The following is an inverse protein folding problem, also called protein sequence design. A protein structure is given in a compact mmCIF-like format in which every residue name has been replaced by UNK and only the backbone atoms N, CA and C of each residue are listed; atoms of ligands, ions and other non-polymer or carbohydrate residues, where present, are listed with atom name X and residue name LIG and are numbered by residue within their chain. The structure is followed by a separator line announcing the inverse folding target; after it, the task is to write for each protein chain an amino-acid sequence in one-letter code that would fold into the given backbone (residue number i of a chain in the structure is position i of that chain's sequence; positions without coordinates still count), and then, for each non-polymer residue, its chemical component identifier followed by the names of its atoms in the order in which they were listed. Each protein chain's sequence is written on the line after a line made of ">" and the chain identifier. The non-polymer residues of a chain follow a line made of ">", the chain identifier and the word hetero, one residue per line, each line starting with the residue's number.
data_IF_573509335623
#
_entry.id   IF_573509335623
#
_cell.length_a   1.000
_cell.length_b   1.000
_cell.length_c   1.000
_cell.angle_alpha   90.00
_cell.angle_beta   90.00
_cell.angle_gamma   90.00
#
_symmetry.space_group_name_H-M   'P 1'
#
loop_
_entity.id
_entity.type
_entity.pdbx_description
1 polymer ?
#
# COMPACT_ATOMS: atom_id res chain seq x y z
N UNK A 1 -26.16 -20.51 1.08
CA UNK A 1 -25.36 -21.68 0.22
C UNK A 1 -25.68 -20.93 -1.06
N UNK A 2 -25.05 -20.15 -1.62
CA UNK A 2 -24.88 -19.59 -2.55
C UNK A 2 -24.07 -20.30 -3.61
N UNK A 3 -24.34 -21.31 -4.78
CA UNK A 3 -23.43 -21.59 -5.75
C UNK A 3 -22.54 -20.60 -6.58
N UNK A 4 -21.24 -20.68 -6.40
CA UNK A 4 -20.50 -19.50 -7.18
C UNK A 4 -20.45 -20.21 -8.51
N UNK A 5 -21.02 -19.98 -9.56
CA UNK A 5 -20.96 -20.49 -11.05
C UNK A 5 -19.28 -20.76 -10.74
N UNK A 6 -18.52 -21.39 -11.78
CA UNK A 6 -17.08 -21.89 -11.31
C UNK A 6 -17.01 -20.81 -13.47
N UNK A 7 -16.71 -19.86 -12.85
CA UNK A 7 -16.72 -19.05 -15.02
C UNK A 7 -14.76 -19.37 -14.88
N UNK A 8 -14.36 -20.25 -15.80
CA UNK A 8 -13.52 -20.82 -16.31
C UNK A 8 -12.87 -19.59 -16.72
N UNK A 9 -12.12 -17.89 -16.51
CA UNK A 9 -11.77 -17.21 -17.00
C UNK A 9 -10.37 -17.19 -18.12
N UNK A 10 -11.01 -17.52 -19.19
CA UNK A 10 -9.92 -17.53 -20.43
C UNK A 10 -9.81 -15.58 -20.18
N UNK A 11 -8.91 -15.21 -19.92
CA UNK A 11 -9.32 -13.87 -19.82
C UNK A 11 -8.79 -13.26 -21.62
N UNK A 12 -9.14 -12.86 -22.43
CA UNK A 12 -8.89 -12.25 -23.88
C UNK A 12 -7.86 -11.49 -23.87
N UNK A 13 -7.15 -12.56 -24.56
CA UNK A 13 -5.47 -11.60 -24.81
C UNK A 13 -5.77 -10.23 -25.67
N UNK A 14 -6.83 -10.30 -26.61
CA UNK A 14 -6.77 -8.96 -27.52
C UNK A 14 -8.04 -7.75 -26.55
N UNK A 15 -8.36 -8.41 -25.53
CA UNK A 15 -9.10 -7.04 -24.91
C UNK A 15 -8.20 -6.48 -24.12
N UNK A 16 -7.29 -6.25 -24.17
CA UNK A 16 -5.99 -5.81 -23.62
C UNK A 16 -6.06 -4.20 -23.77
N UNK A 17 -6.74 -3.23 -23.15
CA UNK A 17 -6.46 -1.94 -23.81
C UNK A 17 -4.83 -1.66 -24.38
N UNK A 18 -4.40 -0.85 -25.01
CA UNK A 18 -3.19 -0.45 -25.75
C UNK A 18 -2.83 0.17 -24.36
N UNK A 19 -1.16 -0.64 -23.85
CA UNK A 19 -0.71 0.27 -22.44
C UNK A 19 -0.99 1.37 -22.48
N UNK A 20 -1.53 1.50 -21.44
CA UNK A 20 -2.02 3.18 -21.17
C UNK A 20 -0.37 3.71 -20.67
N UNK A 21 0.10 4.33 -21.41
CA UNK A 21 1.25 5.29 -21.33
C UNK A 21 1.12 6.17 -21.03
N UNK A 22 -0.67 7.19 -21.49
CA UNK A 22 -1.42 8.19 -20.51
C UNK A 22 -2.05 7.14 -18.80
N UNK A 23 -1.35 7.70 -17.98
CA UNK A 23 -2.02 7.92 -16.72
C UNK A 23 -3.09 9.05 -16.51
N UNK A 24 -2.82 10.06 -17.31
CA UNK A 24 -3.94 10.46 -17.10
C UNK A 24 -5.18 10.29 -18.00
N UNK A 25 -5.00 8.98 -18.54
CA UNK A 25 -6.30 8.62 -19.16
C UNK A 25 -6.86 7.66 -18.28
N UNK A 26 -6.54 6.91 -17.16
CA UNK A 26 -6.83 6.12 -16.05
C UNK A 26 -7.56 7.03 -14.79
N UNK A 27 -6.73 8.47 -14.62
CA UNK A 27 -7.61 9.45 -13.85
C UNK A 27 -8.68 8.78 -14.36
N UNK A 28 -10.41 9.58 -13.87
CA UNK A 28 -11.25 10.46 -14.17
C UNK A 28 -10.87 11.76 -15.18
N UNK A 29 -11.59 12.31 -15.91
CA UNK A 29 -11.45 13.47 -16.64
C UNK A 29 -11.06 14.56 -15.93
N UNK A 30 -10.54 15.42 -16.01
CA UNK A 30 -9.80 16.82 -15.76
C UNK A 30 -11.28 17.09 -15.00
N UNK A 31 -12.33 17.51 -15.65
CA UNK A 31 -13.06 18.19 -15.18
C UNK A 31 -13.95 17.75 -13.84
N UNK A 32 -13.95 16.31 -13.71
CA UNK A 32 -14.38 15.51 -12.78
C UNK A 32 -13.31 15.43 -11.54
N UNK A 33 -12.25 15.84 -11.28
CA UNK A 33 -11.01 15.87 -11.03
C UNK A 33 -11.47 17.63 -9.72
N UNK A 34 -11.22 18.44 -10.45
CA UNK A 34 -11.35 19.45 -10.54
C UNK A 34 -13.00 20.06 -10.32
N UNK A 35 -13.87 19.80 -10.44
CA UNK A 35 -15.30 19.74 -9.46
C UNK A 35 -15.07 18.66 -8.18
N UNK A 36 -14.71 18.05 -7.82
CA UNK A 36 -14.39 17.93 -6.98
C UNK A 36 -13.51 18.75 -5.68
N UNK A 37 -12.46 19.16 -6.52
CA UNK A 37 -11.27 20.14 -6.04
C UNK A 37 -11.83 21.70 -5.22
N UNK A 38 -12.82 22.22 -6.90
CA UNK A 38 -13.08 23.46 -6.29
C UNK A 38 -14.52 23.40 -4.87
N UNK A 39 -15.14 22.49 -4.84
CA UNK A 39 -15.26 22.43 -3.77
C UNK A 39 -14.58 22.73 -2.50
N UNK A 40 -13.36 22.07 -2.44
CA UNK A 40 -12.78 21.98 -1.21
C UNK A 40 -11.08 22.29 -1.41
N UNK A 41 -11.02 22.99 -0.74
CA UNK A 41 -8.96 23.45 -1.56
C UNK A 41 -8.65 24.15 -0.01
N UNK A 42 -7.28 23.42 0.64
CA UNK A 42 -6.41 22.24 -0.08
C UNK A 42 -7.33 21.38 -0.11
N UNK A 43 -7.14 20.07 -1.35
CA UNK A 43 -7.79 18.51 -1.08
C UNK A 43 -6.47 17.87 -0.40
N UNK A 44 -6.23 17.00 0.14
CA UNK A 44 -5.46 15.82 0.36
C UNK A 44 -5.40 14.70 -0.60
N UNK A 45 -4.23 14.50 -0.70
CA UNK A 45 -4.17 13.42 -1.67
C UNK A 45 -3.82 12.18 -0.73
N UNK A 46 -4.10 10.68 -1.22
CA UNK A 46 -3.70 9.74 -0.72
C UNK A 46 -3.41 8.54 -1.82
N UNK A 47 -2.13 8.17 -2.15
CA UNK A 47 -1.99 6.59 -2.65
C UNK A 47 -1.56 5.25 -2.02
N UNK A 48 -3.04 4.09 -2.46
CA UNK A 48 -3.04 3.14 -1.53
C UNK A 48 -2.66 2.25 -2.90
N UNK A 49 -1.45 1.55 -2.77
CA UNK A 49 -0.91 0.29 -3.20
C UNK A 49 -1.36 -1.15 -2.52
N UNK A 50 -1.68 -1.77 -3.53
CA UNK A 50 -2.22 -3.54 -2.99
C UNK A 50 -3.28 -2.72 -1.90
N UNK A 51 -4.38 -1.95 -2.61
CA UNK A 51 -5.75 -2.01 -1.57
C UNK A 51 -6.36 -3.09 -1.01
N UNK A 52 -6.24 -4.20 -1.50
CA UNK A 52 -6.87 -5.42 -1.77
C UNK A 52 -8.94 -5.44 -1.90
N UNK A 53 -9.08 -5.87 -1.37
CA UNK A 53 -10.94 -6.16 -1.26
C UNK A 53 -11.04 -4.21 -0.43
N UNK A 54 -10.54 -4.16 0.30
CA UNK A 54 -10.64 -2.89 0.79
C UNK A 54 -9.36 -1.77 1.05
N UNK A 55 -9.45 -0.57 0.91
CA UNK A 55 -8.79 0.36 1.37
C UNK A 55 -8.27 0.77 2.72
N UNK A 56 -7.29 0.75 2.87
CA UNK A 56 -7.10 1.27 4.39
C UNK A 56 -7.99 2.89 4.94
N UNK A 57 -7.77 3.54 3.48
CA UNK A 57 -8.60 5.27 3.63
C UNK A 57 -10.16 5.42 3.41
N UNK A 58 -10.82 3.94 3.35
CA UNK A 58 -12.30 3.81 3.03
C UNK A 58 -13.37 4.66 4.21
N UNK A 59 -12.39 5.21 5.69
CA UNK A 59 -13.05 5.59 6.94
C UNK A 59 -12.61 6.99 6.34
N UNK A 60 -11.50 7.26 6.18
CA UNK A 60 -11.12 8.57 5.92
C UNK A 60 -12.36 9.30 4.55
N UNK A 61 -12.17 8.52 3.57
CA UNK A 61 -13.21 8.93 2.42
C UNK A 61 -14.18 9.15 3.01
N UNK A 62 -15.11 8.52 4.07
CA UNK A 62 -16.09 8.50 3.75
C UNK A 62 -16.52 10.10 5.35
N UNK A 63 -15.79 10.33 5.87
CA UNK A 63 -15.58 11.22 6.76
C UNK A 63 -14.61 13.06 6.61
N UNK A 64 -14.11 12.76 5.73
CA UNK A 64 -12.98 13.87 5.02
C UNK A 64 -13.48 14.01 3.97
N UNK A 65 -14.37 14.53 3.43
CA UNK A 65 -14.58 15.77 1.85
C UNK A 65 -13.62 16.07 0.90
N UNK A 66 -12.06 16.36 2.02
CA UNK A 66 -11.39 16.53 1.35
C UNK A 66 -10.20 15.78 1.14
N UNK A 67 -10.48 14.91 0.92
CA UNK A 67 -9.31 13.69 0.55
C UNK A 67 -9.77 12.61 -0.78
N UNK A 68 -8.77 12.93 -1.52
CA UNK A 68 -9.12 12.27 -2.72
C UNK A 68 -7.79 11.11 -2.30
N UNK A 69 -8.68 9.72 -2.68
CA UNK A 69 -7.62 8.05 -2.70
C UNK A 69 -7.15 7.76 -3.91
N UNK A 70 -6.29 7.88 -4.64
CA UNK A 70 -5.89 6.72 -5.69
C UNK A 70 -5.62 5.29 -5.39
N UNK A 71 -6.50 4.25 -5.35
CA UNK A 71 -6.11 3.40 -5.14
C UNK A 71 -6.11 2.21 -6.11
N UNK A 72 -4.87 1.18 -6.13
CA UNK A 72 -4.23 0.61 -6.97
C UNK A 72 -3.99 -0.97 -6.36
N UNK A 73 -4.27 -2.03 -7.17
CA UNK A 73 -4.26 -3.16 -7.71
C UNK A 73 -3.91 -3.62 -8.58
N UNK A 74 -3.35 -5.17 -8.41
CA UNK A 74 -3.25 -5.26 -9.94
C UNK A 74 -4.06 -6.69 -10.09
N UNK A 75 -5.40 -6.88 -9.20
CA UNK A 75 -6.53 -7.59 -9.29
C UNK A 75 -7.75 -7.04 -10.11
N UNK A 76 -8.38 -6.56 -10.82
CA UNK A 76 -9.12 -6.17 -11.41
C UNK A 76 -10.56 -6.53 -10.70
N UNK A 77 -10.97 -7.07 -9.99
CA UNK A 77 -12.09 -8.13 -8.94
C UNK A 77 -11.68 -7.04 -7.34
N UNK A 78 -10.66 -6.15 -7.24
CA UNK A 78 -10.46 -5.93 -5.87
C UNK A 78 -10.90 -4.34 -6.11
N UNK A 79 -10.53 -3.95 -7.38
CA UNK A 79 -11.08 -2.18 -7.85
C UNK A 79 -12.32 -2.51 -7.81
N UNK A 80 -13.17 -3.41 -8.42
CA UNK A 80 -14.44 -3.41 -8.64
C UNK A 80 -15.45 -4.01 -7.25
N UNK A 81 -14.76 -4.34 -6.75
CA UNK A 81 -14.91 -4.24 -5.22
C UNK A 81 -15.13 -2.76 -4.59
N UNK A 82 -14.32 -2.39 -4.79
CA UNK A 82 -13.88 -1.45 -4.19
C UNK A 82 -14.85 0.21 -4.57
N UNK A 83 -14.97 0.22 -5.88
CA UNK A 83 -15.73 1.11 -6.90
C UNK A 83 -17.45 0.76 -6.02
N UNK A 84 -17.68 -0.18 -5.36
CA UNK A 84 -19.33 -0.57 -4.86
C UNK A 84 -18.95 0.32 -3.49
N UNK A 85 -18.02 1.10 -3.04
CA UNK A 85 -17.88 2.08 -2.03
C UNK A 85 -18.58 3.11 -2.51
N UNK A 86 -18.71 3.73 -3.72
CA UNK A 86 -19.60 4.77 -4.29
C UNK A 86 -19.13 5.72 -3.77
N UNK A 87 -17.94 6.12 -3.02
CA UNK A 87 -17.04 7.65 -3.13
C UNK A 87 -16.67 7.85 -4.83
N UNK A 88 -17.00 8.97 -5.29
CA UNK A 88 -16.84 9.60 -6.24
C UNK A 88 -15.28 10.04 -6.34
N UNK A 89 -14.43 10.22 -4.53
CA UNK A 89 -13.35 10.52 -4.52
C UNK A 89 -12.39 9.75 -4.43
N UNK A 90 -12.79 8.22 -4.83
CA UNK A 90 -11.82 6.82 -4.98
C UNK A 90 -11.65 6.83 -5.93
N UNK A 91 -10.47 6.94 -6.72
CA UNK A 91 -9.87 6.48 -7.93
C UNK A 91 -9.27 5.29 -8.62
N UNK A 92 -9.86 4.23 -8.79
CA UNK A 92 -9.40 2.83 -9.05
C UNK A 92 -8.45 2.99 -10.10
N UNK A 93 -7.19 2.06 -10.14
CA UNK A 93 -6.27 2.34 -10.85
C UNK A 93 -5.92 0.73 -11.22
N UNK A 94 -6.16 -0.01 -11.98
CA UNK A 94 -4.79 -1.24 -12.29
C UNK A 94 -4.05 -1.51 -12.73
N UNK A 95 -2.77 -2.14 -12.20
CA UNK A 95 -1.58 -2.33 -12.09
C UNK A 95 -0.87 -2.86 -11.45
N UNK A 96 0.11 -3.14 -11.30
CA UNK A 96 1.43 -3.59 -10.57
C UNK A 96 2.62 -2.68 -10.31
N UNK A 97 3.41 -1.88 -9.14
CA UNK A 97 4.16 -0.98 -9.10
C UNK A 97 5.68 -1.44 -9.26
N UNK A 98 6.28 -1.51 -10.58
CA UNK A 98 7.37 -1.79 -10.86
C UNK A 98 8.68 -0.68 -10.71
N UNK A 99 9.71 -0.76 -10.94
CA UNK A 99 10.65 0.09 -11.62
C UNK A 99 10.75 -1.12 -12.92
N UNK A 100 10.57 -2.17 -13.30
CA UNK A 100 11.13 -2.29 -14.27
C UNK A 100 10.94 -1.90 -15.93
N UNK A 101 11.63 -1.65 -17.47
CA UNK A 101 11.36 -0.64 -18.26
C UNK A 101 10.55 -1.99 -18.72
N UNK A 102 9.43 -2.08 -18.73
CA UNK A 102 8.96 -3.45 -19.06
C UNK A 102 7.24 -2.87 -19.17
N UNK A 103 6.07 -2.90 -20.38
CA UNK A 103 4.77 -2.81 -20.02
C UNK A 103 3.60 -3.88 -19.11
N UNK A 104 4.52 -4.67 -19.21
CA UNK A 104 3.61 -5.84 -18.00
C UNK A 104 4.33 -6.67 -17.32
N UNK A 105 4.11 -7.05 -16.46
CA UNK A 105 4.76 -8.45 -15.53
C UNK A 105 3.64 -9.69 -15.15
N UNK A 106 4.68 -10.57 -14.89
CA UNK A 106 4.14 -11.76 -13.68
C UNK A 106 3.52 -11.50 -12.57
N UNK A 107 2.48 -12.00 -12.31
CA UNK A 107 1.71 -11.23 -11.34
C UNK A 107 1.11 -13.01 -10.47
N UNK A 108 1.37 -13.19 -9.16
CA UNK A 108 1.18 -14.51 -8.52
C UNK A 108 0.11 -14.12 -7.76
N UNK A 109 -1.11 -14.53 -7.96
CA UNK A 109 -2.18 -13.96 -7.26
C UNK A 109 -2.68 -15.72 -6.37
N UNK A 110 -2.54 -15.76 -5.06
CA UNK A 110 -2.90 -16.71 -4.27
C UNK A 110 -4.17 -16.36 -3.47
N UNK A 111 -4.50 -17.96 -3.12
CA UNK A 111 -6.01 -18.20 -2.27
C UNK A 111 -6.78 -17.95 -2.71
N UNK A 112 -8.14 -17.50 -2.42
CA UNK A 112 -9.07 -16.54 -2.70
C UNK A 112 -8.94 -15.20 -3.21
N UNK A 113 -8.06 -15.05 -3.43
CA UNK A 113 -7.59 -13.88 -3.83
C UNK A 113 -7.03 -12.54 -3.06
N UNK A 114 -6.89 -12.64 -2.04
CA UNK A 114 -7.05 -11.63 -1.11
C UNK A 114 -5.36 -10.77 -1.26
N UNK A 115 -4.30 -11.72 -1.35
CA UNK A 115 -2.84 -11.86 -1.54
C UNK A 115 -2.37 -11.91 -2.86
N UNK A 116 -1.43 -11.10 -3.46
CA UNK A 116 -1.31 -11.16 -4.68
C UNK A 116 0.79 -10.39 -4.77
N UNK A 117 1.76 -10.89 -5.57
CA UNK A 117 2.60 -10.42 -5.89
C UNK A 117 3.83 -10.51 -6.83
N UNK A 118 4.25 -9.46 -7.10
CA UNK A 118 5.34 -9.69 -8.39
C UNK A 118 6.53 -10.71 -8.40
N UNK A 119 6.67 -11.54 -7.10
CA UNK A 119 7.51 -12.20 -6.28
C UNK A 119 6.97 -13.55 -6.38
N UNK A 120 8.37 -14.44 -6.89
CA UNK A 120 7.36 -15.73 -6.48
C UNK A 120 7.84 -15.88 -5.00
N UNK A 121 6.98 -17.34 -4.59
CA UNK A 121 6.86 -17.63 -3.13
C UNK A 121 8.47 -18.09 -3.26
N UNK A 122 8.90 -18.32 -1.73
CA UNK A 122 10.33 -19.18 -1.76
C UNK A 122 10.21 -20.19 -0.94
N UNK A 123 10.94 -21.17 -1.62
CA UNK A 123 11.01 -22.65 -1.41
C UNK A 123 10.49 -22.74 0.14
N UNK A 124 9.47 -23.95 0.37
CA UNK A 124 9.31 -24.19 1.52
C UNK A 124 8.94 -23.34 2.96
N UNK A 125 8.50 -21.92 2.42
CA UNK A 125 7.88 -21.21 2.82
C UNK A 125 6.82 -21.85 3.32
N UNK A 126 6.00 -21.17 4.36
CA UNK A 126 4.83 -22.04 5.13
C UNK A 126 3.87 -21.52 4.46
N UNK A 127 2.24 -21.87 4.42
CA UNK A 127 1.14 -21.62 4.16
C UNK A 127 0.74 -20.72 5.25
N UNK A 128 0.78 -19.12 5.28
CA UNK A 128 0.52 -18.28 5.56
C UNK A 128 -1.42 -17.78 5.54
N UNK A 129 -1.71 -18.27 6.39
CA UNK A 129 -3.56 -17.80 6.83
C UNK A 129 -4.09 -19.37 6.85
N UNK A 130 -5.16 -19.32 7.01
CA UNK A 130 -5.91 -20.41 7.44
C UNK A 130 -7.03 -20.53 6.49
N UNK A 131 -7.37 -21.82 5.36
CA UNK A 131 -8.50 -21.87 4.41
C UNK A 131 -8.17 -20.82 3.56
N UNK A 132 -9.54 -20.31 3.22
CA UNK A 132 -9.78 -19.37 1.74
C UNK A 132 -8.39 -17.94 1.73
N UNK A 133 -7.93 -17.88 2.69
CA UNK A 133 -7.21 -16.50 2.65
C UNK A 133 -5.64 -16.81 2.62
N UNK A 134 -5.03 -17.59 2.60
CA UNK A 134 -3.77 -18.04 2.41
C UNK A 134 -3.05 -17.54 1.59
N UNK A 135 -2.31 -16.25 1.96
CA UNK A 135 -1.28 -15.52 1.02
C UNK A 135 -0.40 -16.48 0.48
N UNK A 136 -0.20 -17.91 1.15
CA UNK A 136 1.23 -19.07 0.51
C UNK A 136 0.79 -20.38 0.46
N UNK A 137 0.84 -21.00 -0.13
CA UNK A 137 0.97 -22.85 0.15
C UNK A 137 0.10 -23.35 -0.84
N UNK A 138 -0.65 -22.56 -1.30
CA UNK A 138 -1.67 -22.83 -2.95
C UNK A 138 -0.62 -22.45 -4.21
N UNK A 139 -0.30 -23.10 -5.24
CA UNK A 139 0.08 -23.01 -6.60
C UNK A 139 -0.93 -21.60 -6.95
N UNK A 140 -0.03 -20.23 -7.12
CA UNK A 140 -0.65 -19.24 -7.59
C UNK A 140 -1.06 -19.34 -8.89
N UNK A 141 -2.28 -18.40 -8.92
CA UNK A 141 -2.64 -18.26 -10.14
C UNK A 141 -1.72 -17.33 -11.06
N UNK A 142 -0.86 -17.38 -12.22
CA UNK A 142 -0.27 -16.96 -12.87
C UNK A 142 -1.41 -15.54 -13.79
N UNK A 143 -0.37 -14.41 -13.97
CA UNK A 143 -1.46 -13.31 -14.05
C UNK A 143 -0.64 -12.57 -15.09
N UNK A 144 -0.70 -11.75 -16.10
CA UNK A 144 0.48 -10.99 -16.69
C UNK A 144 -0.80 -9.47 -16.49
N UNK A 145 -0.33 -8.75 -15.93
CA UNK A 145 -0.59 -7.47 -15.71
C UNK A 145 -0.09 -6.62 -16.26
N UNK A 146 -0.60 -5.03 -16.02
CA UNK A 146 -0.07 -3.60 -16.71
C UNK A 146 0.98 -3.44 -15.54
N UNK A 147 2.34 -2.91 -15.93
CA UNK A 147 3.28 -2.04 -14.69
C UNK A 147 2.67 -0.83 -14.77
N UNK A 148 2.67 -0.17 -13.92
CA UNK A 148 2.88 1.03 -13.41
C UNK A 148 4.42 1.95 -12.73
N UNK A 149 4.75 2.92 -12.92
CA UNK A 149 5.63 3.44 -12.48
C UNK A 149 5.19 4.77 -11.64
N UNK A 150 5.72 4.63 -10.20
CA UNK A 150 5.14 5.60 -9.10
C UNK A 150 5.28 6.64 -9.43
N UNK A 151 6.91 7.15 -9.98
CA UNK A 151 7.01 8.36 -10.60
C UNK A 151 5.70 9.53 -11.38
N UNK A 152 5.70 8.56 -12.83
CA UNK A 152 4.56 9.40 -13.51
C UNK A 152 3.40 9.18 -12.95
N UNK A 153 3.03 8.35 -11.87
CA UNK A 153 1.67 8.60 -10.91
C UNK A 153 2.09 10.06 -10.65
N UNK A 154 2.66 10.29 -9.45
CA UNK A 154 3.32 11.20 -8.53
C UNK A 154 3.33 12.21 -9.58
N UNK A 155 3.99 12.88 -10.70
CA UNK A 155 3.89 13.35 -11.39
C UNK A 155 2.89 13.98 -12.14
N UNK A 156 2.21 12.82 -12.53
CA UNK A 156 0.53 13.38 -13.41
C UNK A 156 -0.25 14.29 -12.28
N UNK A 157 -0.62 13.44 -11.12
CA UNK A 157 -0.67 13.75 -10.08
C UNK A 157 -1.02 15.52 -9.59
N UNK A 158 0.30 15.77 -9.96
CA UNK A 158 0.81 16.94 -9.07
C UNK A 158 0.82 18.01 -10.37
N UNK A 159 0.73 17.63 -11.53
CA UNK A 159 0.39 18.39 -12.83
C UNK A 159 -0.65 19.16 -12.80
N UNK A 160 -1.99 17.72 -12.37
CA UNK A 160 -3.46 17.78 -12.58
C UNK A 160 -3.76 18.54 -11.29
N UNK A 161 -2.85 18.52 -9.99
CA UNK A 161 -3.65 19.23 -8.72
C UNK A 161 -2.18 19.87 -7.60
N UNK A 162 -2.15 21.04 -8.20
CA UNK A 162 -0.80 21.31 -8.12
C UNK A 162 -0.60 22.18 -6.95
N UNK A 163 -2.08 22.45 -6.36
CA UNK A 163 -1.84 23.21 -5.26
C UNK A 163 -2.56 22.08 -3.91
N UNK A 164 -2.28 21.35 -4.43
CA UNK A 164 -2.98 19.86 -3.81
C UNK A 164 -1.74 19.32 -3.34
N UNK A 165 -1.97 18.08 -1.90
CA UNK A 165 -1.04 17.69 -0.66
C UNK A 165 -1.09 16.76 -1.24
N UNK A 166 0.41 15.44 -1.41
CA UNK A 166 0.54 14.07 -1.61
C UNK A 166 1.02 14.27 -0.03
N UNK A 167 -0.18 13.63 1.03
CA UNK A 167 0.39 13.50 1.99
C UNK A 167 0.77 12.14 2.29
N UNK A 168 0.43 11.19 1.98
CA UNK A 168 -0.10 10.05 2.16
C UNK A 168 0.38 8.74 1.06
N UNK A 169 1.42 7.74 1.00
CA UNK A 169 1.56 6.52 0.35
C UNK A 169 1.75 5.87 0.74
N UNK A 170 1.08 4.82 1.38
CA UNK A 170 0.67 2.92 1.55
C UNK A 170 1.14 2.51 0.12
N UNK A 171 2.14 1.20 0.71
CA UNK A 171 2.57 0.54 0.07
C UNK A 171 2.48 -1.23 0.83
N UNK A 172 1.57 -1.71 0.03
CA UNK A 172 1.26 -3.29 0.73
C UNK A 172 1.33 -4.37 -0.55
N UNK A 173 2.35 -4.17 -1.40
CA UNK A 173 2.78 -4.95 -2.35
C UNK A 173 3.13 -6.37 -2.42
N UNK A 174 3.29 -6.85 -1.29
CA UNK A 174 3.80 -8.49 -0.94
C UNK A 174 5.33 -8.65 -1.21
N UNK A 175 5.88 -7.78 -0.85
CA UNK A 175 7.53 -8.20 -0.95
C UNK A 175 8.09 -7.29 -1.95
N UNK A 176 7.33 -6.59 -3.08
CA UNK A 176 7.82 -5.78 -3.89
C UNK A 176 8.06 -4.44 -3.74
N UNK A 177 7.81 -3.97 -2.11
CA UNK A 177 8.26 -2.73 -1.92
C UNK A 177 9.30 -1.67 -2.72
N UNK A 178 10.68 -2.33 -2.13
CA UNK A 178 11.70 -1.79 -2.73
C UNK A 178 12.04 -1.57 -4.31
N UNK A 179 11.14 -2.11 -5.44
CA UNK A 179 10.89 -2.29 -6.33
C UNK A 179 10.08 -0.88 -6.94
N UNK A 180 8.54 -0.79 -6.78
CA UNK A 180 7.87 -0.60 -6.42
C UNK A 180 8.40 1.79 -5.92
N UNK A 181 8.89 1.61 -4.92
CA UNK A 181 9.61 2.82 -4.45
C UNK A 181 10.60 3.21 -5.39
N UNK A 182 11.26 2.06 -6.00
CA UNK A 182 12.41 2.87 -6.54
C UNK A 182 11.89 3.32 -8.10
N UNK A 183 11.09 2.88 -8.39
CA UNK A 183 9.99 3.46 -9.64
C UNK A 183 9.54 4.66 -9.32
N UNK A 184 9.65 4.94 -8.12
CA UNK A 184 9.15 6.29 -7.22
C UNK A 184 10.25 7.77 -7.36
N UNK A 185 11.43 7.06 -7.46
CA UNK A 185 12.57 7.82 -6.62
C UNK A 185 12.71 9.09 -7.40
N UNK A 186 11.54 9.80 -8.27
CA UNK A 186 12.22 11.01 -8.65
C UNK A 186 11.55 12.37 -7.71
N UNK A 187 10.51 11.22 -7.54
CA UNK A 187 8.64 12.13 -7.36
C UNK A 187 8.54 11.97 -5.89
N UNK A 188 9.32 10.85 -4.90
CA UNK A 188 8.97 10.73 -3.71
C UNK A 188 9.23 12.03 -2.28
N UNK A 189 10.00 12.56 -2.87
CA UNK A 189 10.01 13.92 -2.38
C UNK A 189 8.58 14.72 -2.14
N UNK A 190 8.20 14.79 -3.15
CA UNK A 190 6.80 15.23 -2.96
C UNK A 190 5.58 14.52 -1.86
N UNK A 191 6.06 13.69 -1.73
CA UNK A 191 5.20 12.80 -0.68
C UNK A 191 5.74 13.32 0.95
N UNK A 192 4.71 13.58 1.94
CA UNK A 192 5.07 13.63 3.29
C UNK A 192 5.43 12.50 4.21
N UNK A 193 4.28 11.22 4.42
CA UNK A 193 4.39 10.13 4.59
C UNK A 193 4.34 8.58 3.83
N UNK A 194 4.74 7.78 4.15
CA UNK A 194 4.95 6.64 3.83
C UNK A 194 4.34 5.22 4.60
N UNK A 195 3.53 4.29 4.42
CA UNK A 195 3.77 3.61 5.47
C UNK A 195 4.09 1.86 4.15
N UNK A 196 4.77 0.97 4.84
CA UNK A 196 5.04 0.03 4.48
C UNK A 196 4.24 -1.29 5.27
N UNK A 197 3.76 -2.13 4.39
CA UNK A 197 3.69 -3.48 4.92
C UNK A 197 4.89 -3.88 4.23
N UNK A 198 6.08 -5.08 5.30
CA UNK A 198 7.11 -5.20 5.13
C UNK A 198 6.88 -6.57 5.71
N UNK A 199 7.68 -7.90 5.02
CA UNK A 199 8.48 -8.98 5.88
C UNK A 199 9.56 -8.39 6.69
N UNK A 200 9.85 -8.49 8.06
CA UNK A 200 10.92 -8.88 8.80
C UNK A 200 11.46 -9.95 8.99
N UNK A 201 12.07 -10.31 7.43
CA UNK A 201 13.67 -11.53 7.53
C UNK A 201 14.36 -11.73 8.43
N UNK A 202 14.93 -10.42 9.27
CA UNK A 202 16.20 -10.23 9.79
C UNK A 202 16.18 -10.48 11.12
N UNK A 203 15.00 -10.28 12.27
CA UNK A 203 15.63 -10.12 13.14
C UNK A 203 14.64 -11.31 13.93
N UNK A 204 13.40 -12.18 13.44
CA UNK A 204 12.48 -12.79 13.44
C UNK A 204 11.58 -13.48 13.17
N UNK A 205 11.47 -13.12 11.72
CA UNK A 205 11.17 -14.26 10.46
C UNK A 205 11.89 -15.40 10.25
N UNK A 206 11.34 -16.58 10.34
CA UNK A 206 12.49 -17.75 10.33
C UNK A 206 12.60 -17.83 9.04
N UNK A 207 11.43 -17.80 8.42
CA UNK A 207 11.07 -18.14 6.71
C UNK A 207 11.01 -16.72 6.17
N UNK A 208 11.71 -16.19 4.82
CA UNK A 208 11.04 -15.50 3.98
C UNK A 208 9.86 -15.78 2.86
N UNK A 209 9.23 -14.93 2.90
CA UNK A 209 7.67 -15.27 1.99
C UNK A 209 8.15 -15.68 0.51
N UNK A 210 8.41 -14.22 0.31
CA UNK A 210 9.01 -14.25 -1.12
C UNK A 210 10.33 -13.73 -1.83
N UNK A 211 10.75 -14.69 -2.83
CA UNK A 211 12.37 -14.66 -3.00
C UNK A 211 12.49 -13.05 -3.68
N UNK A 212 13.83 -12.85 -2.66
CA UNK A 212 14.37 -11.69 -2.83
C UNK A 212 13.56 -10.22 -2.39
N UNK A 213 12.53 -10.16 -1.50
CA UNK A 213 12.24 -9.40 -0.60
C UNK A 213 12.74 -8.72 -0.07
N UNK A 214 12.88 -7.61 -0.12
CA UNK A 214 13.83 -6.43 0.85
C UNK A 214 13.13 -7.03 2.22
N UNK A 215 14.33 -6.93 3.35
CA UNK A 215 14.49 -6.87 4.32
C UNK A 215 14.56 -4.98 5.06
N UNK A 216 13.90 -4.93 6.52
CA UNK A 216 13.41 -3.51 6.45
C UNK A 216 14.69 -2.66 6.56
N UNK A 217 16.13 -3.39 6.58
CA UNK A 217 17.36 -2.59 6.38
C UNK A 217 17.34 -1.85 5.15
N UNK A 218 16.83 -2.81 4.06
CA UNK A 218 17.01 -2.49 3.32
C UNK A 218 16.60 -1.11 1.97
N UNK A 219 14.74 -1.09 2.94
CA UNK A 219 13.89 -0.26 3.11
C UNK A 219 14.49 1.31 3.46
N UNK A 220 15.15 0.96 4.62
CA UNK A 220 15.58 2.32 5.49
C UNK A 220 16.59 2.69 4.28
N UNK A 221 17.59 2.30 4.59
CA UNK A 221 18.74 2.60 3.53
C UNK A 221 18.29 3.38 1.96
N UNK A 222 17.67 2.82 1.53
CA UNK A 222 16.80 3.77 0.34
C UNK A 222 15.71 4.91 0.56
N UNK A 223 15.40 4.64 1.87
CA UNK A 223 14.22 5.73 2.22
C UNK A 223 14.95 7.16 2.57
N UNK A 224 15.82 6.70 3.21
CA UNK A 224 17.09 7.58 4.02
C UNK A 224 17.40 8.46 2.29
N UNK A 225 17.99 8.18 1.56
CA UNK A 225 19.03 8.19 0.15
C UNK A 225 17.62 9.35 -0.16
N UNK A 226 16.52 9.59 -0.13
CA UNK A 226 15.17 9.95 -0.72
C UNK A 226 14.75 11.05 0.27
N UNK A 227 15.59 11.04 1.32
CA UNK A 227 14.85 11.85 2.77
C UNK A 227 13.84 11.31 3.51
N UNK A 228 13.29 10.47 3.34
CA UNK A 228 12.56 9.44 4.69
C UNK A 228 13.22 8.97 5.62
N UNK A 229 12.65 9.06 6.91
CA UNK A 229 13.42 8.69 8.25
C UNK A 229 12.18 7.64 8.49
N UNK A 230 11.88 6.14 9.26
CA UNK A 230 11.56 5.87 9.72
C UNK A 230 11.12 6.46 11.33
N UNK A 231 9.59 6.70 11.63
CA UNK A 231 8.79 6.69 12.69
C UNK A 231 8.84 5.49 13.53
N UNK A 232 8.37 4.81 13.55
CA UNK A 232 7.80 3.76 14.06
C UNK A 232 7.67 2.11 12.90
N UNK A 233 7.64 1.19 13.93
CA UNK A 233 6.84 0.08 13.24
C UNK A 233 6.05 -0.42 14.12
N UNK A 234 4.64 -1.17 13.38
CA UNK A 234 4.20 -2.12 14.83
C UNK A 234 4.32 -3.78 13.81
N UNK A 235 4.17 -4.10 14.81
CA UNK A 235 3.89 -5.62 14.41
C UNK A 235 2.54 -6.32 13.89
N UNK A 236 2.28 -6.27 13.19
CA UNK A 236 1.74 -7.80 12.18
C UNK A 236 1.59 -9.03 12.83
N UNK A 237 0.62 -9.61 13.41
CA UNK A 237 0.97 -11.03 13.69
C UNK A 237 0.51 -11.88 13.11
N UNK A 238 0.90 -12.37 12.06
CA UNK A 238 0.18 -13.85 11.03
C UNK A 238 0.56 -14.83 11.73
N UNK A 239 1.42 -15.11 11.42
CA UNK A 239 1.95 -16.61 12.83
C UNK A 239 3.23 -16.32 13.45
N UNK A 240 3.41 -17.54 14.11
CA UNK A 240 4.72 -17.37 15.04
C UNK A 240 5.82 -17.54 14.41
N UNK A 241 6.12 -17.86 12.55
CA UNK A 241 6.89 -18.19 11.86
C UNK A 241 7.62 -16.87 11.12
N UNK A 242 6.29 -16.31 10.40
CA UNK A 242 6.46 -14.77 10.03
C UNK A 242 5.76 -13.73 10.54
N UNK A 243 6.87 -12.86 10.47
CA UNK A 243 6.88 -11.37 10.65
C UNK A 243 6.68 -10.82 9.82
N UNK A 244 5.27 -9.76 9.91
CA UNK A 244 5.23 -8.76 9.24
C UNK A 244 5.34 -6.94 9.99
N UNK A 245 5.36 -5.95 9.58
CA UNK A 245 5.71 -5.13 9.99
C UNK A 245 4.94 -4.44 9.19
N UNK A 246 4.14 -3.45 10.06
CA UNK A 246 3.70 -1.80 9.43
C UNK A 246 4.35 -1.01 9.49
N UNK A 247 5.43 -0.52 8.78
CA UNK A 247 6.28 0.77 9.12
C UNK A 247 6.10 2.47 8.72
N UNK A 248 5.91 3.06 9.36
CA UNK A 248 5.47 4.38 8.91
C UNK A 248 6.62 5.56 9.16
N UNK A 249 7.22 5.96 7.71
CA UNK A 249 8.09 6.92 7.29
C UNK A 249 7.57 8.53 7.03
N UNK A 250 8.60 8.94 7.27
CA UNK A 250 8.08 10.95 7.00
C UNK A 250 9.58 11.35 6.41
N UNK A 251 8.72 12.22 5.27
CA UNK A 251 10.16 12.94 4.98
C UNK A 251 10.90 14.36 5.75
N UNK A 252 11.65 14.01 6.13
CA UNK A 252 12.67 15.00 7.19
C UNK A 252 13.01 15.51 6.56
N UNK A 253 12.99 16.24 5.03
CA UNK A 253 13.41 17.38 4.24
C UNK A 253 12.32 18.03 4.34
N UNK A 254 11.11 18.27 4.63
CA UNK A 254 10.50 19.11 4.44
C UNK A 254 10.18 19.63 5.60
N UNK A 255 9.48 21.10 5.85
CA UNK A 255 9.54 21.83 6.71
C UNK A 255 8.39 21.78 7.37
N UNK A 256 7.19 21.89 6.58
CA UNK A 256 5.39 21.32 6.59
C UNK A 256 5.09 20.63 6.78
N UNK A 257 5.71 19.21 7.52
CA UNK A 257 4.95 18.00 7.33
C UNK A 257 3.93 17.78 8.14
N UNK A 258 2.87 17.19 7.68
CA UNK A 258 1.59 16.74 8.19
C UNK A 258 2.16 15.11 8.84
N UNK A 259 2.76 15.34 10.50
CA UNK A 259 2.94 14.03 10.57
C UNK A 259 1.93 13.31 10.91
N UNK A 260 1.64 12.12 10.31
CA UNK A 260 0.55 11.31 10.36
C UNK A 260 1.11 10.37 11.21
N UNK A 261 0.24 10.36 13.07
CA UNK A 261 0.58 8.70 13.59
C UNK A 261 -0.26 8.26 13.71
N UNK A 262 -0.33 6.75 13.10
CA UNK A 262 -0.75 5.72 13.21
C UNK A 262 -0.68 5.26 14.43
N UNK A 263 -0.93 5.89 15.12
CA UNK A 263 -1.05 4.90 16.94
C UNK A 263 -2.02 3.91 16.52
N UNK A 264 -1.44 2.68 16.68
CA UNK A 264 -1.59 0.91 17.44
C UNK A 264 -2.41 1.32 18.53
N UNK A 265 -3.56 1.92 18.78
CA UNK A 265 -4.35 1.71 19.78
C UNK A 265 -5.10 0.19 19.39
N UNK A 266 -4.41 -0.81 19.43
CA UNK A 266 -5.47 -1.94 20.21
C UNK A 266 -6.26 -1.66 20.89
N UNK A 267 -7.71 -1.06 20.16
CA UNK A 267 -9.12 -1.80 20.97
C UNK A 267 -8.66 -3.09 21.01
N UNK A 268 -9.08 -3.89 22.25
CA UNK A 268 -9.24 -5.55 22.61
C UNK A 268 -9.98 -6.09 21.76
N UNK A 269 -10.82 -5.66 20.55
CA UNK A 269 -12.37 -6.10 19.73
C UNK A 269 -11.61 -5.22 18.34
N UNK A 270 -10.49 -4.93 18.01
CA UNK A 270 -10.62 -4.11 16.50
C UNK A 270 -8.51 -4.22 16.08
N UNK A 271 -8.48 -4.78 14.84
CA UNK A 271 -7.62 -5.00 14.40
C UNK A 271 -7.44 -3.79 12.88
N UNK A 272 -7.17 -2.63 13.95
CA UNK A 272 -7.39 -1.27 12.72
C UNK A 272 -6.60 -0.48 13.73
N UNK A 273 -5.48 0.55 12.80
CA UNK A 273 -4.78 2.16 12.82
C UNK A 273 -6.02 2.95 13.67
N UNK A 274 -5.88 3.21 14.79
CA UNK A 274 -6.95 4.26 15.28
C UNK A 274 -6.70 5.34 15.35
N UNK A 275 -6.27 6.56 14.43
CA UNK A 275 -6.31 7.62 14.40
C UNK A 275 -6.43 8.54 16.00
N UNK A 276 -5.92 8.22 17.04
CA UNK A 276 -6.15 8.99 17.98
C UNK A 276 -6.40 10.23 18.27
N UNK A 277 -7.84 11.06 18.61
CA UNK A 277 -8.78 12.55 18.50
C UNK A 277 -8.13 12.74 19.74
N UNK A 278 -6.95 12.44 20.56
CA UNK A 278 -6.78 12.99 21.52
C UNK A 278 -5.07 13.11 21.52
N UNK A 279 -4.97 14.57 20.85
CA UNK A 279 -3.62 15.28 20.47
C UNK A 279 -3.46 15.77 21.94
N UNK A 280 -3.96 15.65 23.16
CA UNK A 280 -3.58 16.54 24.00
C UNK A 280 -2.19 15.99 24.76
N UNK A 281 -1.31 14.93 24.45
CA UNK A 281 -0.40 14.61 25.68
C UNK A 281 0.99 14.69 25.57
N UNK A 282 1.08 14.05 23.24
CA UNK A 282 2.30 13.83 23.06
C UNK A 282 2.93 15.18 22.89
N UNK A 283 3.81 15.53 23.46
CA UNK A 283 5.19 16.66 22.90
C UNK A 283 6.39 17.06 22.79
N UNK A 284 6.50 15.42 22.27
CA UNK A 284 8.05 15.22 21.57
C UNK A 284 7.24 14.08 20.83
N UNK A 285 8.56 14.54 19.75
CA UNK A 285 8.66 12.49 18.76
C UNK A 285 10.44 12.23 19.28
N UNK A 286 10.14 11.60 19.50
CA UNK A 286 10.98 10.41 20.08
C UNK A 286 11.44 9.43 18.70
N UNK A 287 12.12 9.90 17.49
CA UNK A 287 12.85 9.14 16.54
C UNK A 287 13.14 7.99 17.30
N UNK A 288 12.31 7.02 17.07
CA UNK A 288 13.08 5.28 17.85
C UNK A 288 13.64 4.67 16.96
N UNK A 289 15.17 5.44 16.82
CA UNK A 289 16.54 4.72 15.81
C UNK A 289 16.36 3.53 16.63
N UNK A 290 16.06 2.48 17.54
CA UNK A 290 15.66 1.33 17.72
C UNK A 290 14.19 0.48 17.33
N UNK A 291 13.98 -0.59 16.94
CA UNK A 291 12.68 -1.03 17.16
C UNK A 291 11.76 -0.94 18.26
N UNK A 292 11.13 -0.38 18.77
CA UNK A 292 10.41 -0.08 19.69
C UNK A 292 9.28 -1.47 19.34
N UNK A 293 9.90 -2.67 19.42
CA UNK A 293 8.66 -3.71 19.34
C UNK A 293 7.89 -3.33 20.48
N UNK A 294 6.58 -3.72 20.79
CA UNK A 294 5.57 -3.75 21.13
C UNK A 294 5.15 -4.68 22.34
N UNK A 295 6.53 -4.61 22.78
CA UNK A 295 6.83 -6.06 23.74
C UNK A 295 6.00 -5.58 25.40
N UNK A 296 5.00 -6.40 25.15
CA UNK A 296 4.03 -6.34 26.25
C UNK A 296 4.30 -6.13 27.65
N UNK A 297 4.12 -4.73 27.96
CA UNK A 297 4.56 -4.07 29.21
C UNK A 297 3.52 -4.82 30.20
N UNK A 298 3.44 -6.36 30.32
CA UNK A 298 3.40 -7.22 30.96
C UNK A 298 3.93 -8.52 31.96
N UNK A 299 5.04 -7.85 32.64
CA UNK A 299 5.78 -8.35 33.26
C UNK A 299 6.61 -6.94 34.09
N UNK A 300 6.07 -6.57 34.74
CA UNK A 300 6.67 -5.85 35.89
C UNK A 300 5.40 -6.39 37.07
N UNK A 301 5.98 -7.54 37.71
CA UNK A 301 5.23 -7.17 39.17
C UNK A 301 6.34 -8.01 39.94
#
# INVERSE_FOLDING_TARGET
>A
HFPFARTTGESCPSCMPAVLHDWAALLKPQSEIRALAEAETPLRVWIDIGTSYRSLATWDLEHNSSLIVVGIDAMRKHLEHQRQSKSPRFLPVEGACSAANRDTVTFYAHGSHTCGTMLKTAQGGPAIGSGSWACTGDTPRTLTVPIFHLDKLIHSLRKRLPEHRLEFLKLDVQGAELDCLRSGKAELAHVDNILLEVQDVTTASKLGLYEGAPGINALDSFLDTVGFRRQYCEWNRFTRQIRELNCMYSNVRKTNVTWLWATGNVKKDRSMVSYGKNRRNYLHLDFVKQLQTATFLGDRM
#
